data_IF_953908879536
#
_entry.id   IF_953908879536
#
_cell.length_a   1.000
_cell.length_b   1.000
_cell.length_c   1.000
_cell.angle_alpha   90.00
_cell.angle_beta   90.00
_cell.angle_gamma   90.00
#
_symmetry.space_group_name_H-M   'P 1'
#
loop_
_entity.id
_entity.type
_entity.pdbx_description
1 polymer ?
#
# COMPACT_ATOMS: atom_id res chain seq x y z
N UNK A 1 23.46 -9.80 -2.91
CA UNK A 1 22.15 -9.49 -1.80
C UNK A 1 20.66 -10.17 -2.73
N UNK A 2 20.39 -11.25 -2.48
CA UNK A 2 19.28 -11.69 -2.48
C UNK A 2 18.24 -11.16 -2.35
N UNK A 3 16.88 -10.67 -2.86
CA UNK A 3 15.58 -9.98 -2.75
C UNK A 3 14.36 -10.38 -3.46
N UNK A 4 13.52 -9.90 -2.16
CA UNK A 4 12.14 -10.40 -3.04
C UNK A 4 11.33 -8.65 -3.24
N UNK A 5 10.79 -8.38 -4.33
CA UNK A 5 9.86 -7.25 -4.68
C UNK A 5 8.80 -7.23 -4.54
N UNK A 6 8.27 -5.84 -4.74
CA UNK A 6 6.84 -5.67 -4.80
C UNK A 6 5.82 -5.93 -4.00
N UNK A 7 6.07 -6.03 -2.31
CA UNK A 7 5.70 -6.25 -1.28
C UNK A 7 4.32 -5.43 -0.66
N UNK A 8 4.31 -4.36 -1.15
CA UNK A 8 4.07 -3.05 -0.53
C UNK A 8 2.41 -3.27 -0.39
N UNK A 9 1.83 -3.88 -1.67
CA UNK A 9 0.30 -3.84 -2.02
C UNK A 9 -0.40 -5.04 -1.09
N UNK A 10 0.35 -6.22 -1.21
CA UNK A 10 0.27 -6.95 0.00
C UNK A 10 0.19 -7.18 1.11
N UNK A 11 1.13 -6.39 1.67
CA UNK A 11 1.18 -5.78 2.77
C UNK A 11 0.49 -4.82 3.45
N UNK A 12 -0.13 -3.67 2.87
CA UNK A 12 -1.49 -3.37 3.11
C UNK A 12 -2.06 -3.90 3.17
N UNK A 13 -2.64 -4.75 2.29
CA UNK A 13 -3.75 -6.08 2.70
C UNK A 13 -3.76 -6.55 4.42
N UNK A 14 -2.60 -6.99 4.28
CA UNK A 14 -2.36 -7.90 5.72
C UNK A 14 -2.54 -6.63 6.39
N UNK A 15 -1.76 -5.57 6.45
CA UNK A 15 -2.05 -4.57 7.78
C UNK A 15 -3.89 -4.01 7.55
N UNK A 16 -4.70 -3.73 6.47
CA UNK A 16 -5.84 -3.94 6.18
C UNK A 16 -6.69 -4.74 7.19
N UNK A 17 -6.30 -5.80 7.00
CA UNK A 17 -7.24 -7.15 8.34
C UNK A 17 -6.50 -7.80 9.22
N UNK A 18 -5.53 -6.60 9.29
CA UNK A 18 -5.14 -7.10 11.01
C UNK A 18 -3.97 -8.56 10.94
N UNK A 19 -3.45 -8.54 9.68
CA UNK A 19 -2.67 -10.24 10.02
C UNK A 19 -1.57 -10.04 10.36
N UNK A 20 -1.27 -10.43 12.12
CA UNK A 20 -0.03 -10.63 12.60
C UNK A 20 0.82 -11.26 12.21
N UNK A 21 0.95 -13.10 11.91
CA UNK A 21 1.40 -14.10 11.52
C UNK A 21 1.02 -14.35 10.58
N UNK A 22 2.19 -14.74 9.39
CA UNK A 22 1.75 -15.55 8.14
C UNK A 22 2.82 -15.89 7.38
N UNK A 23 3.17 -16.72 6.55
CA UNK A 23 4.66 -17.16 5.84
C UNK A 23 3.77 -17.02 3.84
N UNK A 24 4.44 -15.95 3.66
CA UNK A 24 4.13 -15.75 2.03
C UNK A 24 5.30 -16.74 0.75
N UNK A 25 5.03 -17.11 0.13
CA UNK A 25 5.81 -17.82 -0.81
C UNK A 25 5.44 -17.55 -2.14
N UNK A 26 5.97 -17.23 -2.96
CA UNK A 26 6.53 -16.86 -4.21
C UNK A 26 7.56 -17.59 -5.07
N UNK A 27 7.16 -18.12 -6.01
CA UNK A 27 8.28 -19.25 -7.03
C UNK A 27 9.46 -18.06 -7.87
N UNK A 28 8.97 -16.68 -8.12
CA UNK A 28 9.92 -16.00 -8.47
C UNK A 28 10.10 -14.44 -7.52
N UNK A 29 10.66 -13.82 -8.37
CA UNK A 29 11.87 -12.72 -7.27
C UNK A 29 10.85 -11.77 -6.96
N UNK A 30 9.21 -11.62 -7.08
CA UNK A 30 8.76 -10.64 -6.80
C UNK A 30 7.03 -11.07 -6.56
N UNK A 31 6.22 -10.53 -5.72
CA UNK A 31 4.80 -10.49 -5.77
C UNK A 31 3.93 -10.20 -6.92
N UNK A 32 3.25 -10.95 -7.04
CA UNK A 32 2.26 -10.65 -8.35
C UNK A 32 1.69 -8.92 -8.13
N UNK A 33 1.44 -8.54 -8.90
CA UNK A 33 0.92 -7.15 -9.09
C UNK A 33 -0.64 -6.65 -9.24
N UNK A 34 -1.14 -8.15 -9.62
CA UNK A 34 -2.66 -8.34 -9.55
C UNK A 34 -3.09 -7.46 -10.37
N UNK A 35 -4.27 -6.63 -10.15
CA UNK A 35 -4.86 -5.78 -10.72
C UNK A 35 -4.50 -3.90 -10.50
N UNK A 36 -3.19 -3.78 -9.83
CA UNK A 36 -2.20 -3.15 -9.42
C UNK A 36 -3.04 -2.44 -8.11
N UNK A 37 -3.82 -3.53 -6.98
CA UNK A 37 -4.47 -2.69 -5.90
C UNK A 37 -4.56 -3.97 -5.13
N UNK A 38 -4.18 -3.58 -3.91
CA UNK A 38 -4.62 -4.82 -2.92
C UNK A 38 -5.92 -5.39 -2.14
N UNK A 39 -6.90 -4.94 -3.33
CA UNK A 39 -8.31 -5.68 -3.66
C UNK A 39 -8.28 -7.22 -3.48
N UNK A 40 -7.20 -7.49 -4.74
CA UNK A 40 -7.33 -8.66 -5.00
C UNK A 40 -6.78 -9.61 -3.40
N UNK A 41 -5.98 -9.10 -2.93
CA UNK A 41 -5.13 -9.73 -1.63
C UNK A 41 -5.83 -9.62 -0.64
N UNK A 42 -7.15 -8.86 -0.07
CA UNK A 42 -7.91 -8.73 0.93
C UNK A 42 -9.22 -9.63 0.36
N UNK A 43 -9.19 -10.24 -0.88
CA UNK A 43 -10.18 -11.31 -1.54
C UNK A 43 -9.94 -12.95 -0.51
N UNK A 44 -7.98 -13.10 -1.28
CA UNK A 44 -7.50 -13.85 -1.06
C UNK A 44 -7.80 -14.54 0.45
N UNK A 45 -7.41 -12.95 1.44
CA UNK A 45 -6.79 -13.35 2.95
C UNK A 45 -8.40 -13.61 3.31
N UNK A 46 -9.57 -13.38 2.96
CA UNK A 46 -10.95 -13.80 3.40
C UNK A 46 -11.18 -15.31 3.19
N UNK A 47 -10.90 -15.36 2.53
CA UNK A 47 -11.14 -16.85 1.65
C UNK A 47 -10.28 -17.81 2.64
N UNK A 48 -9.44 -17.57 2.77
CA UNK A 48 -8.04 -18.29 3.96
C UNK A 48 -8.78 -18.10 5.14
N UNK A 49 -9.81 -17.37 5.25
CA UNK A 49 -10.03 -17.45 6.85
C UNK A 49 -8.81 -17.06 8.01
N UNK A 50 -9.54 -16.06 8.63
CA UNK A 50 -8.60 -16.11 10.01
C UNK A 50 -8.36 -17.18 11.71
N UNK A 51 -7.55 -17.39 11.91
CA UNK A 51 -7.14 -17.82 13.25
C UNK A 51 -6.96 -16.96 14.51
N UNK A 52 -7.66 -17.02 15.16
CA UNK A 52 -7.19 -15.97 16.37
C UNK A 52 -6.23 -17.16 17.36
N UNK A 53 -4.84 -16.65 18.05
CA UNK A 53 -3.99 -17.81 18.50
C UNK A 53 -4.11 -17.25 19.48
N UNK A 54 -3.82 -18.06 20.86
CA UNK A 54 -4.18 -17.92 22.16
C UNK A 54 -2.25 -16.97 22.56
N UNK A 55 -2.59 -15.63 22.34
CA UNK A 55 -1.61 -14.92 22.31
C UNK A 55 -2.04 -13.79 22.50
N UNK A 56 -1.45 -12.46 23.66
CA UNK A 56 -2.02 -10.99 23.32
C UNK A 56 -1.23 -10.56 21.50
N UNK A 57 -2.53 -9.66 20.44
CA UNK A 57 -1.62 -8.78 19.83
C UNK A 57 -1.42 -7.88 20.94
N UNK A 58 0.16 -7.40 19.66
CA UNK A 58 0.85 -6.41 20.20
C UNK A 58 0.76 -4.87 19.14
N UNK A 59 1.25 -3.71 20.07
CA UNK A 59 0.39 -2.68 19.28
C UNK A 59 1.74 -1.63 19.52
N UNK A 60 2.23 -0.98 18.47
CA UNK A 60 3.33 0.10 18.68
C UNK A 60 2.48 1.74 18.86
N UNK A 61 2.32 1.74 20.04
CA UNK A 61 1.99 3.12 20.42
C UNK A 61 2.57 4.50 19.91
N UNK A 62 2.37 5.45 19.65
CA UNK A 62 3.55 6.83 19.10
C UNK A 62 2.99 7.45 20.62
N UNK A 63 4.48 7.94 21.38
CA UNK A 63 4.50 8.61 22.60
C UNK A 63 4.69 9.74 22.63
N UNK A 64 5.87 10.16 21.61
CA UNK A 64 6.33 11.52 21.02
C UNK A 64 6.17 12.12 19.57
N UNK A 65 6.05 12.74 19.07
CA UNK A 65 6.09 13.63 17.66
C UNK A 65 7.40 12.90 17.12
N UNK A 66 7.49 12.37 15.78
CA UNK A 66 8.45 12.11 15.30
C UNK A 66 8.37 12.49 13.90
N UNK A 67 9.62 13.48 13.10
CA UNK A 67 9.12 13.96 11.83
C UNK A 67 10.64 13.51 11.32
N UNK A 68 10.40 13.35 9.91
CA UNK A 68 11.65 13.08 8.91
C UNK A 68 10.98 13.93 7.45
N UNK A 69 12.55 14.58 6.84
CA UNK A 69 12.24 15.49 6.16
C UNK A 69 13.48 14.92 4.67
N UNK A 70 13.16 14.90 3.86
CA UNK A 70 13.71 14.97 2.55
C UNK A 70 13.08 15.95 1.60
N UNK A 71 13.99 17.22 1.40
CA UNK A 71 14.21 18.31 0.34
C UNK A 71 12.49 19.30 0.83
N UNK A 72 11.40 18.79 -0.18
CA UNK A 72 9.85 19.31 0.25
C UNK A 72 9.63 18.42 0.89
N UNK A 73 9.39 17.07 0.95
CA UNK A 73 8.54 15.97 1.43
C UNK A 73 8.89 15.99 2.59
N UNK A 74 7.89 15.28 3.53
CA UNK A 74 8.33 15.16 4.85
C UNK A 74 7.25 13.90 5.69
N UNK A 75 7.30 13.46 6.22
CA UNK A 75 6.76 12.44 7.55
C UNK A 75 6.90 12.61 8.74
N UNK A 76 5.30 12.59 9.07
CA UNK A 76 5.08 12.98 10.85
C UNK A 76 4.76 12.05 11.27
N UNK A 77 4.35 11.15 12.43
CA UNK A 77 4.04 10.92 13.54
C UNK A 77 4.06 11.26 14.51
N UNK A 78 2.82 11.28 14.97
CA UNK A 78 1.99 12.41 16.48
C UNK A 78 1.74 11.22 17.18
N UNK A 79 1.46 11.33 18.96
CA UNK A 79 0.74 11.14 19.89
C UNK A 79 -0.75 11.23 19.37
N UNK A 80 -1.63 9.76 19.45
CA UNK A 80 -2.35 9.89 18.94
C UNK A 80 -3.34 8.75 19.80
N UNK A 81 -4.81 8.75 19.90
CA UNK A 81 -5.73 7.30 20.34
C UNK A 81 -6.79 7.05 19.41
N UNK A 82 -5.76 5.99 17.95
CA UNK A 82 -6.20 5.93 17.14
C UNK A 82 -4.89 5.42 16.24
N UNK A 83 -5.49 5.29 14.72
CA UNK A 83 -4.75 5.56 14.03
C UNK A 83 -5.89 6.08 12.51
N UNK A 84 -4.95 7.10 12.53
CA UNK A 84 -5.44 8.20 11.32
C UNK A 84 -4.48 8.64 10.41
N UNK A 85 -4.68 8.94 9.07
CA UNK A 85 -3.62 9.36 7.99
C UNK A 85 -3.84 10.31 7.22
N UNK A 86 -3.22 11.22 6.92
CA UNK A 86 -3.59 12.49 6.16
C UNK A 86 -2.30 12.54 5.08
N UNK A 87 -2.56 12.40 3.69
CA UNK A 87 -1.78 12.24 2.51
C UNK A 87 -1.73 13.27 1.91
N UNK A 88 -1.03 13.72 1.10
CA UNK A 88 -0.86 15.12 0.03
C UNK A 88 0.38 14.31 -0.86
N UNK A 89 -0.24 14.37 -2.20
CA UNK A 89 0.28 14.04 -3.15
C UNK A 89 0.52 15.57 -3.67
N UNK A 90 2.03 15.88 -4.58
CA UNK A 90 1.96 17.17 -5.16
C UNK A 90 2.31 16.77 -6.52
N UNK A 91 1.53 16.64 -7.19
CA UNK A 91 1.74 16.16 -9.07
C UNK A 91 0.73 17.51 -10.04
N UNK A 92 1.92 18.33 -10.81
CA UNK A 92 1.28 19.00 -11.53
C UNK A 92 1.06 18.36 -12.70
N UNK A 93 -0.20 17.63 -12.66
CA UNK A 93 -1.00 16.57 -13.96
C UNK A 93 -1.90 17.60 -14.25
N UNK A 94 -2.84 17.63 -15.53
CA UNK A 94 -3.53 18.00 -16.00
C UNK A 94 -5.04 16.92 -15.43
N UNK A 95 -4.59 15.51 -15.23
CA UNK A 95 -5.82 14.49 -14.72
C UNK A 95 -6.18 14.70 -13.11
N UNK A 96 -4.98 15.58 -12.45
CA UNK A 96 -5.11 15.26 -10.62
C UNK A 96 -5.44 16.72 -10.60
N UNK A 97 -6.83 17.44 -10.63
CA UNK A 97 -7.35 18.69 -9.84
C UNK A 97 -6.62 18.52 -8.73
N UNK A 98 -6.30 19.65 -8.02
CA UNK A 98 -5.83 20.78 -6.54
C UNK A 98 -6.96 19.79 -5.68
N UNK A 99 -8.48 19.74 -6.02
CA UNK A 99 -9.17 19.32 -5.28
C UNK A 99 -8.79 17.35 -4.84
N UNK A 100 -8.14 17.57 -5.60
CA UNK A 100 -7.80 15.42 -5.72
C UNK A 100 -7.11 15.14 -5.09
N UNK A 101 -5.72 16.33 -4.69
CA UNK A 101 -4.28 15.96 -4.39
C UNK A 101 -4.42 15.60 -2.76
N UNK A 102 -5.17 15.77 -2.11
CA UNK A 102 -5.16 16.08 -0.09
C UNK A 102 -6.14 14.59 0.02
N UNK A 103 -6.06 13.27 0.51
CA UNK A 103 -7.36 12.41 1.48
C UNK A 103 -6.49 12.19 2.86
N UNK A 104 -7.77 12.10 3.72
CA UNK A 104 -7.50 12.06 5.19
C UNK A 104 -8.18 10.92 5.65
N UNK A 105 -8.22 10.09 6.52
CA UNK A 105 -8.90 9.43 6.80
C UNK A 105 -8.86 8.74 8.33
N UNK A 106 -9.77 8.11 9.15
CA UNK A 106 -9.48 7.31 10.31
C UNK A 106 -9.97 5.72 9.93
N UNK A 107 -8.42 4.89 10.36
CA UNK A 107 -8.44 3.81 10.07
C UNK A 107 -8.82 2.83 11.00
N UNK A 108 -9.81 2.03 9.92
CA UNK A 108 -10.44 0.67 9.94
C UNK A 108 -10.17 -0.47 9.24
N UNK A 109 -10.93 -1.61 9.10
CA UNK A 109 -11.02 -2.37 8.25
C UNK A 109 -11.45 -2.12 7.17
N UNK A 110 -12.80 -1.66 7.69
CA UNK A 110 -14.15 -1.52 6.92
C UNK A 110 -13.46 -0.47 5.78
N UNK A 111 -13.05 0.72 6.51
CA UNK A 111 -13.22 2.01 6.04
C UNK A 111 -11.42 1.65 5.03
N UNK A 112 -10.69 1.19 5.24
CA UNK A 112 -9.35 0.05 4.15
C UNK A 112 -9.79 -0.60 3.40
N UNK A 113 -11.07 -1.48 3.36
CA UNK A 113 -11.46 -2.23 2.28
C UNK A 113 -12.67 -1.58 1.16
N UNK A 114 -13.00 -0.70 2.16
CA UNK A 114 -14.62 0.03 0.77
C UNK A 114 -13.43 1.28 0.29
N UNK A 115 -12.64 2.05 0.78
CA UNK A 115 -12.29 3.00 0.17
C UNK A 115 -10.74 3.41 -0.12
N UNK A 116 -10.03 2.34 0.37
CA UNK A 116 -8.31 2.09 0.27
C UNK A 116 -8.35 0.92 -0.66
N UNK A 117 -9.05 -0.42 -0.43
CA UNK A 117 -7.87 -1.61 -0.83
C UNK A 117 -8.05 -1.31 -2.18
N UNK A 118 -8.94 -0.98 -3.14
CA UNK A 118 -9.15 -0.61 -4.65
C UNK A 118 -8.56 0.25 -5.51
N UNK A 119 -7.94 1.21 -4.72
CA UNK A 119 -7.21 2.21 -5.22
C UNK A 119 -5.81 1.87 -5.97
N UNK A 120 -5.81 1.40 -7.48
CA UNK A 120 -4.81 1.14 -7.92
C UNK A 120 -3.31 2.19 -8.13
N UNK A 121 -2.20 1.23 -8.36
CA UNK A 121 -1.13 1.80 -8.70
C UNK A 121 -1.49 2.92 -10.16
N UNK A 122 -0.46 3.76 -10.42
CA UNK A 122 -0.36 4.89 -11.73
C UNK A 122 1.05 4.95 -12.22
N UNK A 123 0.96 5.17 -13.28
CA UNK A 123 2.43 5.45 -13.83
C UNK A 123 1.74 6.37 -14.88
N UNK A 124 3.42 6.88 -15.77
CA UNK A 124 3.36 7.66 -16.84
C UNK A 124 3.26 6.83 -18.00
N UNK A 125 2.12 6.94 -19.24
CA UNK A 125 2.66 6.14 -20.21
C UNK A 125 4.31 6.40 -20.91
N UNK A 126 4.81 7.16 -20.84
CA UNK A 126 5.93 7.82 -21.42
C UNK A 126 6.71 6.48 -20.67
N UNK A 127 6.76 6.78 -19.42
CA UNK A 127 8.20 6.13 -18.50
C UNK A 127 7.56 4.61 -18.10
N UNK A 128 6.35 4.07 -18.74
CA UNK A 128 6.45 2.82 -18.84
C UNK A 128 6.85 1.68 -20.06
N UNK A 129 6.59 2.70 -21.59
CA UNK A 129 7.15 2.82 -22.73
C UNK A 129 8.96 2.36 -22.26
N UNK A 130 9.26 3.28 -21.88
CA UNK A 130 10.87 3.50 -21.28
C UNK A 130 11.45 2.64 -20.98
N UNK A 131 10.71 2.30 -19.89
CA UNK A 131 11.46 1.20 -19.08
C UNK A 131 11.27 -0.65 -19.56
N UNK A 132 10.29 -0.40 -20.30
CA UNK A 132 9.73 -1.58 -21.18
C UNK A 132 10.84 -1.78 -22.03
N UNK A 133 11.81 -0.44 -22.46
CA UNK A 133 12.75 -0.57 -23.97
C UNK A 133 13.92 -1.40 -23.25
N UNK A 134 13.93 -1.05 -21.51
CA UNK A 134 15.12 -1.78 -20.75
C UNK A 134 14.97 -2.81 -20.26
N UNK A 135 13.63 -3.74 -20.99
CA UNK A 135 13.52 -5.15 -19.93
C UNK A 135 12.96 -4.91 -18.90
N UNK A 136 12.67 -3.79 -18.40
CA UNK A 136 11.99 -3.15 -16.66
C UNK A 136 10.69 -3.18 -16.90
N UNK A 137 9.45 -3.59 -16.02
CA UNK A 137 8.23 -3.30 -15.86
C UNK A 137 7.36 -4.00 -17.13
N UNK A 138 7.66 -5.08 -17.47
CA UNK A 138 7.66 -6.15 -18.19
C UNK A 138 6.17 -6.38 -18.32
N UNK A 139 5.98 -6.72 -16.97
CA UNK A 139 4.56 -7.10 -16.70
C UNK A 139 3.14 -5.81 -16.80
N UNK A 140 3.64 -4.83 -16.65
CA UNK A 140 2.84 -3.35 -16.75
C UNK A 140 2.09 -3.36 -17.67
N UNK A 141 0.67 -3.25 -17.45
CA UNK A 141 -0.44 -3.35 -18.28
C UNK A 141 -1.39 -2.18 -18.01
N UNK A 142 -2.49 -2.10 -19.13
CA UNK A 142 -4.30 -1.29 -18.41
C UNK A 142 -4.59 -2.00 -17.27
N UNK A 143 -4.48 -3.52 -17.35
CA UNK A 143 -5.26 -4.54 -16.20
C UNK A 143 -4.02 -4.64 -14.64
N UNK A 144 -3.63 -3.69 -14.83
CA UNK A 144 -2.61 -3.53 -13.20
C UNK A 144 -1.88 -2.01 -13.50
N UNK A 145 -2.60 -0.96 -13.66
CA UNK A 145 -2.45 0.55 -13.86
C UNK A 145 -3.07 1.10 -13.94
#
# INVERSE_FOLDING_TARGET
DVRISTVEHLNAALAGLGIDNIIIEVDAPEVPIMDGSAAPFVYLLLDAGIDELNSAKKFVRIKETVRVEDGDKWAEFKPYNGFSLDFTIDFNHPAIDSSNQRYAMNFSADAFMRQISRARTFGFMRDIEYLQSRGLCLGGSFDCA
#
